data_IF_086132421623
#
_entry.id   IF_086132421623
#
_cell.length_a   1.000
_cell.length_b   1.000
_cell.length_c   1.000
_cell.angle_alpha   90.00
_cell.angle_beta   90.00
_cell.angle_gamma   90.00
#
_symmetry.space_group_name_H-M   'P 1'
#
loop_
_entity.id
_entity.type
_entity.pdbx_description
1 polymer ?
#
# COMPACT_ATOMS: atom_id res chain seq x y z
N UNK A 1 -13.85 23.22 -35.95
CA UNK A 1 -12.24 23.78 -35.54
C UNK A 1 -12.26 24.11 -34.06
N UNK A 2 -11.98 23.14 -33.11
CA UNK A 2 -11.88 23.57 -32.16
C UNK A 2 -10.60 23.46 -31.12
N UNK A 3 -9.41 23.93 -31.03
CA UNK A 3 -7.93 23.93 -30.60
C UNK A 3 -7.85 22.92 -29.58
N UNK A 4 -6.49 22.26 -29.64
CA UNK A 4 -5.94 20.99 -28.72
C UNK A 4 -4.82 21.78 -27.73
N UNK A 5 -4.50 21.13 -26.43
CA UNK A 5 -3.74 22.06 -25.84
C UNK A 5 -2.13 21.04 -26.19
N UNK A 6 -1.32 21.36 -25.86
CA UNK A 6 -0.14 20.12 -25.99
C UNK A 6 0.79 19.44 -25.37
N UNK A 7 -0.20 18.33 -24.29
CA UNK A 7 0.64 17.99 -23.50
C UNK A 7 -0.31 16.76 -22.95
N UNK A 8 -1.39 16.32 -23.98
CA UNK A 8 -2.02 14.67 -23.45
C UNK A 8 -2.14 14.24 -25.23
N UNK A 9 -1.14 13.97 -25.11
CA UNK A 9 -1.01 12.41 -26.42
C UNK A 9 -1.71 11.17 -26.62
N UNK A 10 -2.94 11.01 -26.31
CA UNK A 10 -3.75 9.87 -25.74
C UNK A 10 -2.61 9.01 -26.83
N UNK A 11 -1.74 8.56 -27.43
CA UNK A 11 -1.38 7.19 -27.76
C UNK A 11 -1.23 5.64 -27.02
N UNK A 12 -1.81 5.05 -27.30
CA UNK A 12 -2.17 3.73 -26.68
C UNK A 12 -0.93 3.13 -27.30
N UNK A 13 -0.34 3.16 -25.55
CA UNK A 13 0.46 1.97 -25.45
C UNK A 13 -0.01 0.52 -25.41
N UNK A 14 0.12 -0.31 -25.88
CA UNK A 14 -0.80 -2.06 -26.01
C UNK A 14 -0.13 -2.38 -24.77
N UNK A 15 -0.67 -2.69 -23.69
CA UNK A 15 0.26 -3.13 -22.17
C UNK A 15 -0.55 -3.06 -20.98
N UNK A 16 -1.23 -3.32 -20.68
CA UNK A 16 -1.61 -3.38 -18.69
C UNK A 16 -2.54 -2.11 -18.46
N UNK A 17 -3.75 -2.08 -18.63
CA UNK A 17 -4.96 -1.24 -18.18
C UNK A 17 -5.48 -2.44 -17.75
N UNK A 18 -5.00 -3.39 -15.91
CA UNK A 18 -5.74 -3.51 -14.83
C UNK A 18 -6.84 -2.24 -14.55
N UNK A 19 -7.89 -2.27 -13.58
CA UNK A 19 -8.12 -1.43 -13.14
C UNK A 19 -7.03 -1.01 -11.67
N UNK A 20 -7.11 -0.37 -11.52
CA UNK A 20 -6.23 0.53 -10.36
C UNK A 20 -5.98 -0.59 -9.01
N UNK A 21 -7.26 -1.55 -8.56
CA UNK A 21 -7.43 -2.63 -8.22
C UNK A 21 -6.90 -4.03 -8.34
N UNK A 22 -6.75 -4.10 -9.47
CA UNK A 22 -6.22 -5.68 -10.13
C UNK A 22 -4.65 -5.24 -10.07
N UNK A 23 -4.21 -4.23 -10.06
CA UNK A 23 -2.72 -3.88 -9.96
C UNK A 23 -2.12 -3.91 -8.98
N UNK A 24 -3.04 -2.99 -7.45
CA UNK A 24 -2.43 -3.06 -6.33
C UNK A 24 -3.05 -4.74 -5.47
N UNK A 25 -3.61 -5.46 -6.06
CA UNK A 25 -3.61 -6.68 -5.35
C UNK A 25 -2.32 -7.72 -6.19
N UNK A 26 -2.14 -7.61 -7.04
CA UNK A 26 -1.42 -7.90 -7.97
C UNK A 26 0.11 -7.69 -6.89
N UNK A 27 0.42 -6.53 -6.41
CA UNK A 27 1.13 -5.99 -5.65
C UNK A 27 1.14 -6.83 -4.36
N UNK A 28 0.34 -6.62 -3.71
CA UNK A 28 -0.19 -7.48 -2.32
C UNK A 28 0.07 -8.49 -2.37
N UNK A 29 -0.28 -9.59 -3.47
CA UNK A 29 0.01 -10.74 -3.65
C UNK A 29 1.52 -11.49 -3.48
N UNK A 30 2.26 -10.40 -4.41
CA UNK A 30 3.76 -10.23 -4.52
C UNK A 30 4.70 -9.73 -3.28
N UNK A 31 3.87 -9.43 -2.67
CA UNK A 31 4.42 -8.73 -1.33
C UNK A 31 6.08 -9.34 -0.55
N UNK A 32 6.85 -8.64 -0.37
CA UNK A 32 7.91 -9.57 -0.18
C UNK A 32 8.69 -10.34 -1.29
N UNK A 33 8.25 -10.32 -2.59
CA UNK A 33 8.94 -11.34 -3.45
C UNK A 33 9.05 -10.47 -4.80
N UNK A 34 8.80 -8.97 -4.89
CA UNK A 34 9.08 -8.32 -6.07
C UNK A 34 10.31 -7.79 -5.64
N UNK A 35 11.04 -7.77 -7.01
CA UNK A 35 12.31 -7.72 -7.51
C UNK A 35 13.04 -5.98 -7.02
N UNK A 36 11.89 -5.17 -7.45
CA UNK A 36 11.74 -3.91 -7.18
C UNK A 36 10.59 -2.83 -6.80
N UNK A 37 9.97 -1.97 -6.96
CA UNK A 37 9.19 -0.79 -6.44
C UNK A 37 8.58 -0.07 -7.94
N UNK A 38 9.50 -0.07 -9.14
CA UNK A 38 9.44 0.28 -9.97
C UNK A 38 8.02 0.55 -10.61
N UNK A 39 7.31 -0.70 -10.39
CA UNK A 39 5.38 -0.90 -11.38
C UNK A 39 4.85 -0.04 -10.16
N UNK A 40 5.39 -0.17 -8.82
CA UNK A 40 4.63 1.21 -7.54
C UNK A 40 5.08 2.19 -7.76
N UNK A 41 6.12 2.81 -8.01
CA UNK A 41 6.09 4.00 -8.14
C UNK A 41 5.28 4.66 -9.18
N UNK A 42 5.52 3.81 -10.87
CA UNK A 42 4.76 4.27 -11.56
C UNK A 42 2.94 4.50 -11.26
N UNK A 43 2.44 3.34 -10.31
CA UNK A 43 0.92 3.48 -10.57
C UNK A 43 0.69 3.74 -9.22
N UNK A 44 1.73 4.43 -8.70
CA UNK A 44 1.34 6.09 -7.37
C UNK A 44 1.48 7.35 -8.27
N UNK A 45 2.33 7.16 -9.14
CA UNK A 45 1.98 8.46 -9.84
C UNK A 45 0.99 8.73 -11.20
N UNK A 46 0.21 7.31 -11.65
CA UNK A 46 -0.86 7.57 -12.10
C UNK A 46 -2.02 8.04 -11.12
N UNK A 47 -2.00 7.29 -9.98
CA UNK A 47 -3.08 7.28 -9.50
C UNK A 47 -3.39 8.88 -8.58
N UNK A 48 -2.31 9.16 -8.41
CA UNK A 48 -1.96 10.97 -8.17
C UNK A 48 -2.55 11.85 -9.31
N UNK A 49 -2.55 11.59 -10.38
CA UNK A 49 -2.66 12.03 -11.81
C UNK A 49 -4.20 12.40 -11.56
N UNK A 50 -4.75 10.80 -11.38
CA UNK A 50 -6.11 10.83 -11.55
C UNK A 50 -6.91 11.55 -10.37
N UNK A 51 -6.25 11.89 -9.25
CA UNK A 51 -6.92 12.16 -7.55
C UNK A 51 -7.54 11.64 -7.15
N UNK A 52 -7.35 10.16 -6.98
CA UNK A 52 -7.52 8.99 -6.21
C UNK A 52 -7.13 8.25 -5.26
N UNK A 53 -7.63 9.26 -4.12
CA UNK A 53 -6.80 9.26 -2.45
C UNK A 53 -7.11 7.74 -2.06
N UNK A 54 -8.34 7.54 -2.34
CA UNK A 54 -8.56 5.72 -1.71
C UNK A 54 -7.88 4.65 -2.65
N UNK A 55 -7.36 4.70 -3.97
CA UNK A 55 -6.08 3.92 -4.40
C UNK A 55 -5.04 4.38 -4.05
N UNK A 56 -4.63 5.38 -3.73
CA UNK A 56 -3.13 5.61 -3.36
C UNK A 56 -3.30 4.74 -2.17
N UNK A 57 -4.03 5.05 -1.04
CA UNK A 57 -4.00 4.63 0.38
C UNK A 57 -3.94 2.95 0.43
N UNK A 58 -4.73 1.61 -0.85
CA UNK A 58 -4.56 0.76 -0.46
C UNK A 58 -3.10 0.67 -1.23
N UNK A 59 -2.21 1.22 -2.35
CA UNK A 59 -1.51 1.40 -2.90
C UNK A 59 -0.13 1.29 -1.51
N UNK A 60 -0.40 2.65 -1.06
CA UNK A 60 0.80 2.67 0.11
C UNK A 60 0.39 1.26 1.25
N UNK A 61 -0.90 1.07 1.55
CA UNK A 61 -0.67 -0.29 2.01
C UNK A 61 -0.11 -1.29 1.76
N UNK A 62 -0.10 -1.52 0.22
CA UNK A 62 0.38 -2.68 -0.01
C UNK A 62 2.04 -2.89 -0.37
N UNK A 63 2.78 -2.05 -0.33
CA UNK A 63 3.84 -1.26 0.29
C UNK A 63 4.60 -1.27 0.87
N UNK A 64 3.91 -1.08 2.15
CA UNK A 64 3.61 -1.37 3.62
C UNK A 64 4.29 -3.09 3.70
N UNK A 65 2.92 -3.53 3.33
CA UNK A 65 2.69 -5.00 3.49
C UNK A 65 4.48 -5.55 2.73
N UNK A 66 5.19 -5.44 1.85
CA UNK A 66 5.77 -5.55 1.31
C UNK A 66 7.42 -5.17 2.02
N UNK A 67 7.77 -4.06 2.52
CA UNK A 67 8.62 -3.82 3.36
C UNK A 67 8.54 -4.39 4.97
N UNK A 68 7.53 -4.74 5.20
CA UNK A 68 7.37 -5.38 6.46
C UNK A 68 7.48 -7.00 6.56
N UNK A 69 7.31 -7.86 5.24
CA UNK A 69 7.76 -8.89 5.19
C UNK A 69 8.73 -8.82 4.77
N UNK A 70 9.85 -7.78 4.09
CA UNK A 70 11.45 -7.93 4.21
C UNK A 70 12.21 -7.30 5.34
N UNK A 71 10.93 -6.99 6.75
CA UNK A 71 12.09 -6.47 7.72
C UNK A 71 12.57 -5.44 7.61
N UNK A 72 12.24 -4.46 6.68
CA UNK A 72 12.65 -2.90 6.04
C UNK A 72 11.72 -1.92 7.12
N UNK A 73 12.21 -1.62 8.52
CA UNK A 73 11.43 -1.12 9.48
C UNK A 73 11.15 0.20 9.18
N UNK A 74 12.44 0.58 8.59
CA UNK A 74 12.69 2.36 8.33
C UNK A 74 11.72 3.03 7.24
N UNK A 75 11.81 1.85 6.18
CA UNK A 75 10.60 1.97 5.05
C UNK A 75 9.29 1.65 5.34
N UNK A 76 8.74 0.72 6.44
CA UNK A 76 8.00 0.92 6.70
C UNK A 76 7.25 2.08 7.25
N UNK A 77 8.21 2.49 8.29
CA UNK A 77 7.97 3.84 8.69
C UNK A 77 7.69 5.12 7.77
N UNK A 78 8.48 4.95 6.90
CA UNK A 78 8.15 6.29 5.82
C UNK A 78 6.80 6.00 5.10
N UNK A 79 6.25 4.60 4.65
CA UNK A 79 5.11 4.43 4.50
C UNK A 79 3.79 4.78 5.32
N UNK A 80 4.29 4.18 6.30
CA UNK A 80 2.93 5.17 7.79
C UNK A 80 3.12 6.41 7.61
N UNK A 81 3.99 7.32 7.10
CA UNK A 81 3.73 9.05 7.33
C UNK A 81 2.84 9.35 6.28
N UNK A 82 3.57 8.44 5.23
CA UNK A 82 2.54 8.43 3.81
C UNK A 82 1.02 8.71 4.15
N UNK A 83 0.81 7.33 4.82
CA UNK A 83 -0.39 7.53 4.93
C UNK A 83 -1.01 8.18 5.94
N UNK A 84 -0.63 8.63 6.96
CA UNK A 84 -0.95 9.60 7.65
C UNK A 84 -1.17 11.17 7.05
N UNK A 85 -0.62 11.38 6.16
CA UNK A 85 -0.56 12.51 5.40
C UNK A 85 -1.76 12.73 4.10
N UNK A 86 -1.96 10.99 3.42
CA UNK A 86 -3.48 10.42 3.15
C UNK A 86 -4.49 10.98 3.91
N UNK A 87 -4.85 10.75 5.11
CA UNK A 87 -5.51 10.29 6.05
C UNK A 87 -5.62 11.71 6.54
N UNK A 88 -4.89 12.74 6.44
CA UNK A 88 -5.75 14.12 6.65
C UNK A 88 -6.14 15.13 5.42
N UNK A 89 -6.03 14.29 4.08
CA UNK A 89 -6.51 14.48 3.68
C UNK A 89 -7.89 13.95 2.68
N UNK A 90 -8.47 12.65 3.74
CA UNK A 90 -9.69 11.78 3.27
C UNK A 90 -9.44 10.63 4.47
N UNK A 91 -10.74 10.05 4.72
CA UNK A 91 -11.27 8.90 5.12
C UNK A 91 -9.96 7.91 5.04
N UNK A 92 -8.87 7.17 5.65
CA UNK A 92 -7.76 6.57 5.58
C UNK A 92 -6.82 6.10 6.94
N UNK A 93 -7.46 6.98 7.56
CA UNK A 93 -6.20 6.86 8.95
C UNK A 93 -5.95 5.56 9.33
N UNK A 94 -6.95 4.27 9.12
CA UNK A 94 -6.91 2.97 9.75
C UNK A 94 -5.90 2.33 8.75
N UNK A 95 -5.89 2.67 7.79
CA UNK A 95 -4.56 2.17 6.96
C UNK A 95 -3.42 2.41 7.40
N UNK A 96 -2.99 3.50 8.09
CA UNK A 96 -1.75 3.39 9.26
C UNK A 96 -1.67 2.69 10.03
N UNK A 97 -2.98 2.13 11.11
CA UNK A 97 -2.95 1.80 11.99
C UNK A 97 -2.75 0.07 11.32
N UNK A 98 -2.69 -0.44 10.10
CA UNK A 98 -2.58 -2.13 9.78
C UNK A 98 -1.33 -1.93 9.34
N UNK A 99 -0.46 -0.84 9.08
CA UNK A 99 0.92 -0.51 8.62
C UNK A 99 1.71 -1.21 10.00
N UNK A 100 1.15 -0.64 10.88
CA UNK A 100 2.01 -0.71 12.15
C UNK A 100 1.77 -1.87 13.01
N UNK A 101 0.63 -2.53 12.89
CA UNK A 101 0.12 -3.50 13.33
C UNK A 101 0.97 -4.60 12.52
N UNK A 102 1.48 -4.60 10.82
CA UNK A 102 2.15 -5.48 10.03
C UNK A 102 3.51 -5.22 10.36
N UNK A 103 4.24 -4.18 10.99
CA UNK A 103 5.09 -4.25 11.31
C UNK A 103 5.82 -4.49 12.90
N UNK A 104 4.68 -4.65 13.99
CA UNK A 104 4.54 -5.20 14.99
C UNK A 104 4.75 -3.72 16.04
N UNK A 105 4.49 -2.74 15.42
CA UNK A 105 4.82 -1.64 15.91
C UNK A 105 3.44 -1.01 17.25
N UNK A 106 3.79 -0.61 18.14
CA UNK A 106 2.32 -0.11 18.96
C UNK A 106 2.16 1.62 18.29
N UNK A 107 0.80 2.05 18.11
CA UNK A 107 0.01 2.80 17.89
C UNK A 107 0.44 4.01 19.07
N UNK A 108 0.42 5.51 18.41
CA UNK A 108 0.99 6.46 19.39
C UNK A 108 -0.88 6.73 19.63
N UNK A 109 -1.64 5.93 19.45
CA UNK A 109 -2.80 6.54 20.39
C UNK A 109 -4.04 5.72 19.82
N UNK A 110 -4.75 5.28 20.35
CA UNK A 110 -6.09 4.59 19.85
C UNK A 110 -6.32 4.36 19.04
N UNK A 111 -6.71 3.47 18.10
CA UNK A 111 -7.22 3.41 16.50
C UNK A 111 -8.27 4.24 16.79
N UNK A 112 -8.74 4.91 15.68
CA UNK A 112 -10.32 5.63 15.29
C UNK A 112 -11.15 4.81 14.84
N UNK A 113 -10.90 3.70 14.07
CA UNK A 113 -11.17 2.80 13.60
C UNK A 113 -12.09 1.80 14.60
N UNK A 114 -13.53 1.39 14.46
CA UNK A 114 -14.18 0.38 15.05
C UNK A 114 -13.65 -1.15 14.52
N UNK A 115 -12.89 -1.75 15.03
CA UNK A 115 -12.59 -3.00 14.54
C UNK A 115 -13.82 -4.57 14.80
N UNK A 116 -14.11 -4.95 13.74
CA UNK A 116 -14.99 -6.14 14.11
C UNK A 116 -15.18 -7.04 14.89
N UNK A 117 -13.54 -7.74 15.15
CA UNK A 117 -13.31 -8.43 15.73
C UNK A 117 -12.42 -8.16 17.20
N UNK A 118 -12.24 -6.54 17.21
CA UNK A 118 -11.79 -5.68 18.17
C UNK A 118 -9.84 -5.83 17.72
N UNK A 119 -9.86 -4.81 18.22
CA UNK A 119 -8.53 -4.26 18.23
C UNK A 119 -7.25 -5.01 18.35
N UNK A 120 -7.11 -6.07 18.94
CA UNK A 120 -6.02 -7.01 19.51
C UNK A 120 -5.79 -8.11 18.44
N UNK A 121 -7.26 -8.31 17.81
CA UNK A 121 -7.29 -9.52 17.26
C UNK A 121 -7.28 -9.03 15.89
N UNK A 122 -7.20 -8.30 15.59
CA UNK A 122 -6.77 -7.18 14.28
C UNK A 122 -5.29 -7.18 14.22
N UNK A 123 -4.66 -6.83 15.15
CA UNK A 123 -3.04 -6.40 15.64
C UNK A 123 -3.02 -8.25 15.03
N UNK A 124 -3.42 -9.02 15.66
CA UNK A 124 -2.34 -10.39 15.91
C UNK A 124 -2.92 -10.99 14.44
N UNK A 125 -3.98 -10.74 13.92
CA UNK A 125 -4.16 -11.44 12.47
C UNK A 125 -2.81 -10.55 11.31
N UNK A 126 -2.87 -9.52 11.36
CA UNK A 126 -1.88 -8.86 10.47
C UNK A 126 -0.77 -9.16 10.89
N UNK A 127 0.03 -9.36 12.24
CA UNK A 127 0.93 -9.50 11.86
C UNK A 127 1.52 -11.28 11.96
N UNK A 128 0.33 -12.19 12.04
CA UNK A 128 0.63 -13.42 11.48
C UNK A 128 0.64 -13.77 10.28
N UNK A 129 0.32 -12.59 9.26
CA UNK A 129 0.15 -12.65 7.85
C UNK A 129 1.95 -12.69 7.45
N UNK A 130 2.21 -11.30 8.20
CA UNK A 130 3.43 -10.81 8.02
C UNK A 130 4.39 -12.00 8.44
N UNK A 131 4.56 -12.57 9.11
CA UNK A 131 5.46 -13.38 9.85
C UNK A 131 5.41 -15.03 9.14
N UNK A 132 3.95 -15.53 8.68
CA UNK A 132 4.00 -16.13 7.95
C UNK A 132 4.48 -16.05 6.63
N UNK A 133 4.60 -15.01 5.98
CA UNK A 133 5.15 -15.05 5.17
C UNK A 133 6.88 -14.92 5.32
N UNK A 134 7.32 -14.01 5.84
CA UNK A 134 8.78 -13.81 6.45
C UNK A 134 8.93 -15.78 6.17
N UNK A 135 8.40 -16.21 6.55
CA UNK A 135 8.99 -18.14 7.09
C UNK A 135 8.91 -18.41 5.68
N UNK A 136 7.78 -18.01 4.93
CA UNK A 136 8.30 -18.61 3.57
C UNK A 136 9.54 -17.92 2.54
N UNK A 137 9.52 -16.94 2.98
CA UNK A 137 10.65 -16.19 2.29
C UNK A 137 12.11 -17.28 2.87
N UNK A 138 12.45 -16.94 3.92
CA UNK A 138 13.19 -17.34 4.16
C UNK A 138 13.55 -19.24 4.02
N UNK A 139 12.74 -19.74 4.32
CA UNK A 139 12.45 -21.08 3.17
C UNK A 139 13.10 -21.44 1.82
N UNK A 140 12.59 -20.72 1.27
CA UNK A 140 13.03 -20.47 -0.51
C UNK A 140 14.46 -19.63 -0.79
N UNK A 141 15.21 -19.47 0.28
CA UNK A 141 16.17 -18.57 -0.02
C UNK A 141 17.62 -19.22 0.33
#
# INVERSE_FOLDING_TARGET
MLNRPPFFSWRTRPGRWGAPTVQVSALARDAGTLADLDSARALRAEIRAAGITSAEAVLELAIALHHAVLGEYDKVLTVIGRLHALAERGDYAYYADIAQYMAGLPLPAPSPATWLDGPDAVRTRWRQLVQDRQTRISEHR
#
